data_IF_605452536026
#
_entry.id   IF_605452536026
#
_cell.length_a   1.000
_cell.length_b   1.000
_cell.length_c   1.000
_cell.angle_alpha   90.00
_cell.angle_beta   90.00
_cell.angle_gamma   90.00
#
_symmetry.space_group_name_H-M   'P 1'
#
loop_
_entity.id
_entity.type
_entity.pdbx_description
1 polymer ?
#
# COMPACT_ATOMS: atom_id res chain seq x y z
N UNK A 1 -18.30 23.89 -0.22
CA UNK A 1 -17.62 22.50 -0.45
C UNK A 1 -16.75 22.70 -0.21
N UNK A 2 -15.50 22.11 0.87
CA UNK A 2 -14.09 22.15 0.40
C UNK A 2 -13.99 20.51 -0.51
N UNK A 3 -13.53 20.77 -1.54
CA UNK A 3 -13.30 19.89 -2.78
C UNK A 3 -12.17 19.04 -2.29
N UNK A 4 -11.64 17.63 -2.40
CA UNK A 4 -11.15 16.58 -2.19
C UNK A 4 -9.05 16.96 -2.10
N UNK A 5 -9.30 18.14 -2.87
CA UNK A 5 -7.74 18.57 -3.20
C UNK A 5 -7.61 19.98 -1.87
N UNK A 6 -8.64 20.07 -1.43
CA UNK A 6 -8.81 21.43 -0.71
C UNK A 6 -8.66 20.73 0.78
N UNK A 7 -9.41 19.69 0.87
CA UNK A 7 -9.24 19.30 2.20
C UNK A 7 -8.29 18.51 2.56
N UNK A 8 -7.38 18.06 1.06
CA UNK A 8 -6.37 17.26 1.20
C UNK A 8 -5.13 18.20 1.75
N UNK A 9 -5.10 19.41 1.18
CA UNK A 9 -4.01 20.21 1.10
C UNK A 9 -4.46 21.00 2.86
N UNK A 10 -5.45 21.13 3.40
CA UNK A 10 -5.74 21.91 4.90
C UNK A 10 -5.09 20.84 5.27
N UNK A 11 -5.39 18.89 5.65
CA UNK A 11 -4.90 18.18 6.25
C UNK A 11 -3.28 18.00 5.98
N UNK A 12 -2.87 17.91 4.86
CA UNK A 12 -1.17 17.75 4.44
C UNK A 12 -0.68 18.86 5.52
N UNK A 13 -1.08 20.55 5.37
CA UNK A 13 -0.40 21.22 6.39
C UNK A 13 -0.56 21.05 7.58
N UNK A 14 -1.56 20.65 7.89
CA UNK A 14 -1.69 20.51 9.67
C UNK A 14 -0.73 19.12 10.03
N UNK A 15 -0.82 18.24 8.86
CA UNK A 15 0.41 17.19 9.47
C UNK A 15 1.92 17.96 9.71
N UNK A 16 1.74 18.67 8.25
CA UNK A 16 3.63 19.08 8.31
C UNK A 16 3.66 20.30 9.84
N UNK A 17 2.89 20.63 9.88
CA UNK A 17 2.74 21.59 11.22
C UNK A 17 3.17 20.66 12.41
N UNK A 18 2.27 19.48 12.43
CA UNK A 18 2.63 18.83 14.00
C UNK A 18 4.17 17.68 13.61
N UNK A 19 4.46 17.57 12.34
CA UNK A 19 5.55 17.14 12.41
C UNK A 19 6.69 18.18 12.76
N UNK A 20 6.60 19.58 12.10
CA UNK A 20 7.98 20.58 12.59
C UNK A 20 7.75 20.56 14.39
N UNK A 21 6.78 20.91 15.00
CA UNK A 21 6.34 20.63 16.07
C UNK A 21 7.21 19.79 17.35
N UNK A 22 7.27 18.51 16.52
CA UNK A 22 7.63 17.49 17.19
C UNK A 22 9.21 17.66 17.06
N UNK A 23 9.78 17.66 16.08
CA UNK A 23 11.16 18.10 15.08
C UNK A 23 11.98 19.32 15.91
N UNK A 24 11.36 20.42 16.21
CA UNK A 24 11.38 21.94 16.59
C UNK A 24 11.47 21.57 18.42
N UNK A 25 10.34 20.52 19.16
CA UNK A 25 10.54 20.48 20.03
C UNK A 25 11.65 19.19 20.93
N UNK A 26 12.54 18.48 20.14
CA UNK A 26 13.39 17.28 20.09
C UNK A 26 14.63 18.37 20.21
N UNK A 27 14.76 19.06 19.16
CA UNK A 27 15.48 20.61 18.88
C UNK A 27 15.98 20.77 20.09
N UNK A 28 15.09 21.72 20.78
CA UNK A 28 14.90 22.10 22.15
C UNK A 28 14.97 21.69 23.12
N UNK A 29 14.84 20.28 23.56
CA UNK A 29 15.31 19.45 24.09
C UNK A 29 16.00 19.16 24.55
N UNK A 30 16.67 18.22 23.79
CA UNK A 30 18.10 17.52 23.16
C UNK A 30 19.33 18.46 22.45
N UNK A 31 19.14 19.79 22.39
CA UNK A 31 19.93 21.01 21.89
C UNK A 31 20.99 20.62 20.83
N UNK A 32 20.13 19.62 19.61
CA UNK A 32 20.99 19.07 18.62
C UNK A 32 20.72 20.12 17.71
N UNK A 33 21.80 20.30 16.41
CA UNK A 33 21.74 20.71 15.42
C UNK A 33 20.53 20.60 14.77
N UNK A 34 20.05 21.41 13.69
CA UNK A 34 18.71 21.52 12.65
C UNK A 34 19.52 20.27 11.71
N UNK A 35 18.93 19.24 10.93
CA UNK A 35 18.84 18.16 10.00
C UNK A 35 19.46 19.26 8.79
N UNK A 36 20.29 18.91 7.92
CA UNK A 36 20.89 19.42 6.84
C UNK A 36 20.37 18.55 5.90
N UNK A 37 20.03 17.32 5.73
CA UNK A 37 19.45 16.11 5.12
C UNK A 37 18.61 16.41 4.18
N UNK A 38 17.23 17.88 4.19
CA UNK A 38 16.42 17.80 3.54
C UNK A 38 17.27 18.54 1.97
N UNK A 39 17.91 19.75 3.02
CA UNK A 39 18.53 20.65 1.95
C UNK A 39 19.45 19.90 1.04
N UNK A 40 20.27 19.04 1.33
CA UNK A 40 21.10 17.74 0.36
C UNK A 40 20.38 17.29 -0.33
N UNK A 41 19.20 16.42 -0.16
CA UNK A 41 18.63 16.10 -1.22
C UNK A 41 17.49 16.60 -2.32
N UNK A 42 17.65 17.76 -1.54
CA UNK A 42 17.34 18.67 -3.07
C UNK A 42 18.53 19.41 -4.21
N UNK A 43 19.51 19.63 -3.01
CA UNK A 43 20.66 19.80 -3.86
C UNK A 43 21.23 18.86 -4.54
N UNK A 44 21.07 17.48 -3.91
CA UNK A 44 21.74 15.78 -4.97
C UNK A 44 20.77 15.86 -5.92
N UNK A 45 19.24 15.96 -5.91
CA UNK A 45 18.55 16.19 -7.16
C UNK A 45 18.42 16.93 -8.37
N UNK A 46 18.74 18.14 -7.75
CA UNK A 46 18.97 19.28 -8.83
C UNK A 46 20.04 19.21 -9.74
N UNK A 47 21.10 18.68 -9.10
CA UNK A 47 22.48 17.84 -9.61
C UNK A 47 22.36 17.13 -10.65
N UNK A 48 21.14 16.34 -10.52
CA UNK A 48 20.98 15.08 -11.82
C UNK A 48 20.46 15.83 -12.96
N UNK A 49 20.02 17.09 -12.77
CA UNK A 49 19.70 17.87 -14.16
C UNK A 49 20.28 19.12 -14.77
N UNK A 50 21.84 18.85 -13.78
CA UNK A 50 22.67 20.03 -14.13
C UNK A 50 22.74 21.66 -13.68
N UNK A 51 21.55 21.59 -12.43
CA UNK A 51 20.96 22.67 -11.60
C UNK A 51 22.08 23.14 -10.35
N UNK A 52 22.83 23.82 -10.74
CA UNK A 52 23.50 24.38 -9.08
C UNK A 52 22.82 25.03 -8.57
N UNK A 53 22.58 25.45 -6.78
CA UNK A 53 22.38 26.24 -6.01
C UNK A 53 22.87 27.40 -6.15
N UNK A 54 22.22 28.64 -6.64
CA UNK A 54 22.78 29.82 -6.95
C UNK A 54 23.78 31.21 -5.84
N UNK A 55 24.60 31.07 -5.36
CA UNK A 55 25.50 32.15 -5.16
C UNK A 55 26.71 31.37 -4.08
N UNK A 56 26.93 31.84 -2.94
CA UNK A 56 28.55 31.24 -2.67
C UNK A 56 28.53 31.47 -1.30
N UNK A 57 29.29 30.69 -0.34
CA UNK A 57 29.59 30.55 1.64
C UNK A 57 28.09 30.62 1.94
N UNK A 58 28.16 31.59 3.17
CA UNK A 58 26.46 31.41 3.61
C UNK A 58 25.38 31.44 2.37
N UNK A 59 25.40 32.26 1.47
CA UNK A 59 23.80 32.70 0.95
C UNK A 59 23.38 31.27 0.04
N UNK A 60 24.36 30.47 -0.23
CA UNK A 60 24.95 29.24 -1.05
C UNK A 60 23.73 28.10 0.27
N UNK A 61 23.98 28.10 1.54
CA UNK A 61 23.79 27.36 2.25
C UNK A 61 22.14 27.96 3.01
N UNK A 62 22.29 29.11 2.84
CA UNK A 62 20.77 29.37 3.19
C UNK A 62 19.71 29.31 2.16
N UNK A 63 20.12 29.46 1.02
CA UNK A 63 19.25 29.23 -0.48
C UNK A 63 19.10 27.18 0.21
N UNK A 64 20.04 26.49 -0.06
CA UNK A 64 20.03 24.96 0.38
C UNK A 64 18.94 24.61 1.43
N UNK A 65 18.97 25.63 2.60
CA UNK A 65 17.67 25.45 3.53
C UNK A 65 16.65 26.05 2.89
N UNK A 66 16.33 26.16 3.06
CA UNK A 66 15.22 27.18 2.28
C UNK A 66 14.45 25.95 1.36
N UNK A 67 15.33 25.64 0.26
CA UNK A 67 15.03 24.84 -0.92
C UNK A 67 14.83 23.39 -0.39
N UNK A 68 15.13 23.05 0.91
CA UNK A 68 14.72 21.95 1.72
C UNK A 68 13.56 22.23 2.45
N UNK A 69 13.41 23.35 2.96
CA UNK A 69 12.05 23.52 3.70
C UNK A 69 10.92 23.49 2.97
N UNK A 70 11.48 24.12 2.00
CA UNK A 70 9.94 24.19 0.91
C UNK A 70 9.68 22.71 0.30
N UNK A 71 10.63 22.15 0.01
CA UNK A 71 10.43 20.60 -0.82
C UNK A 71 9.61 19.58 0.75
N UNK A 72 10.18 19.67 2.01
CA UNK A 72 9.25 18.93 2.72
C UNK A 72 8.26 19.62 3.33
N UNK A 73 8.11 20.82 3.13
CA UNK A 73 6.09 21.36 2.95
C UNK A 73 5.28 21.13 2.04
N UNK A 74 6.17 20.76 0.21
CA UNK A 74 4.70 20.49 -0.78
C UNK A 74 5.03 18.68 -0.55
N UNK A 75 5.96 18.16 -0.40
CA UNK A 75 5.80 16.32 0.21
C UNK A 75 4.62 16.38 1.42
N UNK A 76 4.60 16.45 2.15
CA UNK A 76 3.47 16.96 3.57
C UNK A 76 2.62 17.16 2.73
N UNK A 77 2.26 18.10 1.79
CA UNK A 77 0.97 18.74 1.37
C UNK A 77 0.53 17.91 0.40
N UNK A 78 1.36 17.62 -0.45
CA UNK A 78 1.40 15.92 -1.47
C UNK A 78 0.36 14.55 -0.38
N UNK A 79 1.43 14.35 0.30
CA UNK A 79 0.80 13.20 1.15
C UNK A 79 -0.82 13.51 1.92
N UNK A 80 -0.94 14.33 1.91
CA UNK A 80 -2.23 14.85 2.26
C UNK A 80 -3.59 14.78 1.61
N UNK A 81 -3.04 15.27 0.34
CA UNK A 81 -3.65 15.13 -0.60
C UNK A 81 -4.26 13.94 -0.81
N UNK A 82 -3.52 13.10 -1.39
CA UNK A 82 -3.09 11.47 -1.85
C UNK A 82 -3.71 10.83 -0.81
N UNK A 83 -3.99 10.65 0.70
CA UNK A 83 -4.27 10.27 2.08
C UNK A 83 -6.14 11.46 1.69
N UNK A 84 -6.34 12.24 1.22
CA UNK A 84 -7.72 13.01 1.07
C UNK A 84 -8.33 12.16 -0.37
N UNK A 85 -7.93 12.17 -1.20
CA UNK A 85 -8.31 11.29 -2.44
C UNK A 85 -8.28 9.42 -2.35
N UNK A 86 -7.28 9.07 -1.71
CA UNK A 86 -7.69 8.07 -1.22
C UNK A 86 -9.08 7.47 -0.41
N UNK A 87 -8.90 8.23 0.76
CA UNK A 87 -10.80 8.12 1.34
C UNK A 87 -11.64 8.96 0.77
N UNK A 88 -11.48 9.50 -0.47
CA UNK A 88 -12.64 9.83 -1.35
C UNK A 88 -13.08 8.43 -2.12
N UNK A 89 -12.18 8.16 -3.09
CA UNK A 89 -11.77 6.64 -3.30
C UNK A 89 -12.58 5.38 -2.63
N UNK A 90 -13.39 5.83 -1.16
CA UNK A 90 -13.70 4.58 -0.40
C UNK A 90 -12.89 4.04 0.72
N UNK A 91 -11.08 4.06 0.23
CA UNK A 91 -10.00 3.21 0.97
C UNK A 91 -10.77 3.91 2.49
N UNK A 92 -11.19 3.20 3.45
CA UNK A 92 -11.90 4.03 4.98
C UNK A 92 -11.14 2.80 5.77
N UNK A 93 -10.09 3.18 6.09
CA UNK A 93 -9.41 2.58 7.26
C UNK A 93 -9.72 3.20 8.59
N UNK A 94 -9.47 2.23 9.84
CA UNK A 94 -9.54 3.03 11.14
C UNK A 94 -8.71 4.05 11.44
N UNK A 95 -9.25 4.85 12.36
CA UNK A 95 -8.20 5.74 12.63
C UNK A 95 -6.54 5.49 13.10
N UNK A 96 -6.58 4.87 13.56
CA UNK A 96 -4.67 3.94 13.99
C UNK A 96 -4.27 4.08 12.76
N UNK A 97 -4.72 3.01 12.76
CA UNK A 97 -4.56 2.36 11.07
C UNK A 97 -4.00 3.36 9.76
N UNK A 98 -4.91 4.34 9.47
CA UNK A 98 -5.32 5.13 8.58
C UNK A 98 -3.74 6.59 8.82
N UNK A 99 -3.82 6.53 10.39
CA UNK A 99 -3.03 7.79 10.81
C UNK A 99 -1.40 7.00 10.63
N UNK A 100 -1.29 5.36 11.06
CA UNK A 100 0.28 5.07 10.80
C UNK A 100 0.76 4.77 9.01
N UNK A 101 -0.28 4.24 8.63
CA UNK A 101 -0.33 4.62 6.55
C UNK A 101 0.00 5.63 6.34
N UNK A 102 -0.98 6.51 6.73
CA UNK A 102 -0.37 7.84 6.08
C UNK A 102 0.63 9.03 6.67
N UNK A 103 1.65 8.20 7.94
CA UNK A 103 2.82 8.63 8.38
C UNK A 103 3.83 7.98 7.89
N UNK A 104 3.78 6.82 7.56
CA UNK A 104 4.47 5.62 6.99
C UNK A 104 4.81 6.13 5.37
N UNK A 105 3.64 6.91 4.82
CA UNK A 105 3.62 7.22 3.68
C UNK A 105 4.58 8.68 3.26
N UNK A 106 4.12 9.31 3.94
CA UNK A 106 5.37 10.61 4.65
C UNK A 106 6.56 10.25 5.04
N UNK A 107 7.02 9.10 5.51
CA UNK A 107 8.27 8.95 6.04
C UNK A 107 9.12 8.08 4.88
N UNK A 108 8.35 7.57 4.29
CA UNK A 108 8.77 6.64 3.00
C UNK A 108 9.04 7.91 1.83
N UNK A 109 8.11 9.28 1.53
CA UNK A 109 8.67 10.28 0.99
C UNK A 109 9.41 11.55 0.90
N UNK A 110 10.01 11.10 2.31
CA UNK A 110 11.73 11.51 2.22
C UNK A 110 12.24 10.71 2.06
N UNK A 111 12.80 9.58 3.03
CA UNK A 111 13.87 8.62 3.24
C UNK A 111 14.12 8.11 2.51
N UNK A 112 13.52 7.76 1.14
CA UNK A 112 13.81 6.74 0.07
C UNK A 112 14.15 7.80 -0.71
N UNK A 113 13.93 8.85 -1.34
CA UNK A 113 14.65 10.25 -1.99
C UNK A 113 16.21 10.26 -1.44
N UNK A 114 16.19 10.49 0.29
CA UNK A 114 17.60 10.47 0.70
C UNK A 114 18.51 9.47 0.90
N UNK A 115 18.38 8.55 0.75
CA UNK A 115 18.54 6.94 0.48
C UNK A 115 19.46 6.42 -0.58
N UNK A 116 17.97 6.89 -1.72
CA UNK A 116 18.66 6.62 -3.28
C UNK A 116 19.78 7.99 -3.43
N UNK A 117 19.63 8.70 -3.17
CA UNK A 117 20.39 10.05 -3.15
C UNK A 117 21.97 9.91 -2.77
N UNK A 118 22.18 9.00 -1.66
CA UNK A 118 23.28 8.57 -1.06
C UNK A 118 23.39 10.01 0.01
N UNK A 119 22.16 10.31 0.57
CA UNK A 119 22.40 11.37 1.78
C UNK A 119 21.99 10.80 2.81
N UNK A 120 21.47 10.13 2.70
CA UNK A 120 21.68 9.25 4.15
C UNK A 120 21.25 7.92 3.94
N UNK A 121 21.48 6.74 5.26
CA UNK A 121 21.10 5.16 5.30
C UNK A 121 20.63 4.60 6.32
N UNK A 122 19.43 4.45 6.00
CA UNK A 122 18.14 4.32 7.13
C UNK A 122 18.91 2.94 7.96
N UNK A 123 19.82 2.57 7.23
CA UNK A 123 19.73 0.90 7.73
C UNK A 123 21.46 1.16 8.90
N UNK A 124 22.11 2.51 8.72
CA UNK A 124 23.13 2.73 10.08
C UNK A 124 22.74 3.72 10.62
N UNK A 125 21.01 3.63 10.89
CA UNK A 125 20.71 5.11 11.71
C UNK A 125 20.46 4.22 13.28
N UNK A 126 20.87 5.26 14.17
CA UNK A 126 20.95 4.56 15.00
C UNK A 126 19.10 4.77 15.88
N UNK A 127 19.36 3.90 16.79
CA UNK A 127 17.80 3.62 17.24
C UNK A 127 16.95 4.68 17.98
N UNK A 128 18.15 5.74 18.54
CA UNK A 128 17.55 7.22 18.39
C UNK A 128 17.14 8.21 17.35
N UNK A 129 17.73 7.82 16.03
CA UNK A 129 17.63 8.98 15.07
C UNK A 129 16.54 7.93 14.29
N UNK A 130 16.10 6.37 14.74
CA UNK A 130 14.69 5.29 14.14
C UNK A 130 13.66 6.50 14.94
N UNK A 131 14.13 6.26 16.23
CA UNK A 131 12.62 6.66 17.35
C UNK A 131 12.28 8.33 16.95
N UNK A 132 12.88 8.92 16.85
CA UNK A 132 12.85 10.27 16.77
C UNK A 132 12.52 11.06 14.72
N UNK A 133 12.76 9.90 13.95
CA UNK A 133 12.44 10.31 12.80
C UNK A 133 10.43 9.47 12.70
N UNK A 134 10.57 8.37 13.20
CA UNK A 134 9.30 7.03 13.40
C UNK A 134 8.07 8.87 14.17
N UNK A 135 8.61 9.06 15.03
CA UNK A 135 7.48 10.07 16.09
C UNK A 135 7.00 10.97 15.25
N UNK A 136 7.91 11.89 14.27
CA UNK A 136 7.44 12.81 13.63
C UNK A 136 6.58 12.44 12.71
N UNK A 137 6.81 11.41 11.86
CA UNK A 137 5.71 10.84 11.12
C UNK A 137 4.58 10.45 11.35
N UNK A 138 4.81 9.73 12.74
CA UNK A 138 3.28 9.23 13.49
C UNK A 138 2.93 10.56 13.44
N UNK A 139 2.96 11.57 14.38
CA UNK A 139 2.49 12.87 14.76
C UNK A 139 2.07 13.67 12.94
N UNK A 140 2.83 13.36 12.50
CA UNK A 140 2.16 13.80 10.48
C UNK A 140 1.33 13.20 10.39
N UNK A 141 0.74 11.68 10.45
CA UNK A 141 -0.05 11.07 10.12
C UNK A 141 -1.48 11.31 11.34
N UNK A 142 -1.01 11.16 12.14
CA UNK A 142 -2.51 11.43 13.23
C UNK A 142 -2.79 12.94 13.19
N UNK A 143 -2.27 13.93 12.95
CA UNK A 143 -2.64 15.26 12.61
C UNK A 143 -3.42 15.18 11.27
N UNK A 144 -2.89 14.68 10.18
CA UNK A 144 -3.38 14.90 8.85
C UNK A 144 -4.77 14.07 8.86
N UNK A 145 -4.92 12.87 9.60
CA UNK A 145 -6.18 12.36 9.76
C UNK A 145 -6.76 13.17 10.43
N UNK A 146 -7.40 13.68 11.78
CA UNK A 146 -7.44 14.40 12.39
C UNK A 146 -8.22 15.50 11.84
N UNK A 147 -7.75 16.30 10.83
CA UNK A 147 -8.04 17.72 9.84
C UNK A 147 -8.57 16.87 9.19
N UNK A 148 -8.79 16.04 8.12
CA UNK A 148 -9.56 14.95 7.16
C UNK A 148 -10.58 14.67 7.91
N UNK A 149 -10.66 14.60 9.11
CA UNK A 149 -11.93 13.92 9.77
C UNK A 149 -12.88 14.98 10.28
N UNK A 150 -11.98 16.31 10.65
CA UNK A 150 -12.56 17.77 11.37
C UNK A 150 -13.22 17.95 9.92
N UNK A 151 -12.72 17.80 8.63
CA UNK A 151 -12.65 18.99 7.30
C UNK A 151 -14.06 17.91 6.38
N UNK A 152 -14.65 16.76 7.22
CA UNK A 152 -15.87 16.29 6.85
C UNK A 152 -16.80 17.01 7.43
N UNK A 153 -17.76 17.50 6.77
CA UNK A 153 -19.26 18.77 7.19
C UNK A 153 -19.83 17.56 7.41
N UNK A 154 -21.05 17.72 8.07
CA UNK A 154 -22.13 17.34 8.42
C UNK A 154 -23.02 18.22 8.02
N UNK A 155 -23.50 17.96 6.91
CA UNK A 155 -24.92 18.12 6.70
C UNK A 155 -25.31 18.50 5.25
N UNK A 156 -26.88 18.64 5.15
CA UNK A 156 -27.55 17.29 5.03
C UNK A 156 -28.38 17.01 3.30
N UNK A 157 -27.32 17.25 2.20
CA UNK A 157 -27.94 16.52 1.08
C UNK A 157 -27.95 14.98 0.96
N UNK A 158 -27.19 14.11 1.61
CA UNK A 158 -26.80 13.01 1.70
C UNK A 158 -27.35 12.33 2.42
N UNK A 159 -27.99 12.35 3.37
CA UNK A 159 -28.86 11.50 4.32
C UNK A 159 -28.78 10.02 3.90
N UNK A 160 -29.15 10.09 2.95
CA UNK A 160 -29.29 8.69 1.78
C UNK A 160 -27.86 7.94 1.36
N UNK A 161 -27.21 9.17 1.32
CA UNK A 161 -25.43 8.18 0.64
C UNK A 161 -25.03 7.84 2.25
N UNK A 162 -25.11 9.14 3.42
CA UNK A 162 -24.17 8.65 4.71
C UNK A 162 -24.90 7.20 5.11
N UNK A 163 -26.67 7.36 5.11
CA UNK A 163 -27.06 5.80 5.47
C UNK A 163 -26.45 4.78 4.50
N UNK A 164 -26.32 5.01 3.31
CA UNK A 164 -25.74 3.79 2.40
C UNK A 164 -24.53 3.60 3.06
N UNK A 165 -23.50 4.34 3.18
CA UNK A 165 -21.97 4.11 3.67
C UNK A 165 -21.93 3.91 5.15
N UNK A 166 -22.87 4.42 5.88
CA UNK A 166 -23.17 3.71 7.37
C UNK A 166 -23.76 2.50 7.62
N UNK A 167 -24.76 2.33 6.46
CA UNK A 167 -25.09 0.50 6.37
C UNK A 167 -24.12 -0.28 5.60
N UNK A 168 -22.97 0.17 4.80
CA UNK A 168 -22.24 -0.34 4.27
C UNK A 168 -21.21 -0.91 5.46
N UNK A 169 -20.91 0.05 5.89
CA UNK A 169 -20.06 -0.16 7.09
C UNK A 169 -20.67 -0.65 8.12
N UNK A 170 -21.98 -0.58 8.25
CA UNK A 170 -22.11 -1.85 10.00
C UNK A 170 -22.68 -3.16 8.78
N UNK A 171 -22.50 -3.09 7.57
CA UNK A 171 -22.45 -4.05 6.73
C UNK A 171 -21.35 -5.09 6.25
N UNK A 172 -20.17 -4.29 6.71
CA UNK A 172 -18.89 -4.78 6.48
C UNK A 172 -18.51 -5.64 7.62
N UNK A 173 -18.53 -6.49 7.39
CA UNK A 173 -18.15 -7.96 8.28
C UNK A 173 -16.90 -8.17 9.13
N UNK A 174 -16.19 -8.13 10.30
CA UNK A 174 -14.80 -8.72 10.70
C UNK A 174 -14.49 -9.60 9.62
N UNK A 175 -12.84 -8.98 8.77
CA UNK A 175 -12.14 -9.87 8.22
C UNK A 175 -12.39 -11.61 9.00
N UNK A 176 -12.66 -12.52 8.02
CA UNK A 176 -12.38 -13.89 8.54
C UNK A 176 -10.40 -14.10 8.60
N UNK A 177 -10.31 -14.92 9.04
CA UNK A 177 -8.79 -15.35 9.52
C UNK A 177 -8.30 -16.05 7.72
N UNK A 178 -9.22 -16.75 7.64
CA UNK A 178 -9.00 -16.74 5.74
C UNK A 178 -9.10 -15.79 4.84
N UNK A 179 -9.51 -15.31 4.96
CA UNK A 179 -8.85 -13.45 3.89
C UNK A 179 -7.74 -12.58 4.67
N UNK A 180 -7.84 -13.11 6.08
CA UNK A 180 -6.24 -12.30 6.56
C UNK A 180 -4.78 -12.96 5.85
N UNK A 181 -5.00 -14.30 5.65
CA UNK A 181 -3.79 -15.47 5.22
C UNK A 181 -3.99 -15.30 4.07
N UNK A 182 -5.01 -15.59 3.01
CA UNK A 182 -5.19 -15.00 1.84
C UNK A 182 -4.76 -13.74 1.20
N UNK A 183 -5.21 -12.71 1.98
CA UNK A 183 -4.09 -11.47 1.60
C UNK A 183 -2.73 -11.25 1.86
N UNK A 184 -2.17 -11.86 3.33
CA UNK A 184 -0.98 -12.19 3.10
C UNK A 184 -0.21 -13.20 2.03
N UNK A 185 -0.49 -14.19 1.53
CA UNK A 185 -0.30 -15.02 0.98
C UNK A 185 -0.39 -14.07 -0.94
N UNK A 186 -1.14 -13.30 -0.90
CA UNK A 186 -1.16 -12.69 -2.44
C UNK A 186 -0.26 -11.49 -2.03
N UNK A 187 0.18 -11.16 -0.69
CA UNK A 187 1.44 -10.16 -0.76
C UNK A 187 2.47 -10.68 -0.94
N UNK A 188 2.74 -11.98 -0.75
CA UNK A 188 4.06 -12.55 -0.62
C UNK A 188 4.19 -12.97 -2.23
N UNK A 189 3.46 -13.17 -2.79
CA UNK A 189 3.12 -13.06 -4.42
C UNK A 189 3.20 -11.84 -5.19
N UNK A 190 2.84 -10.72 -4.57
CA UNK A 190 3.38 -9.51 -5.00
C UNK A 190 5.03 -9.08 -4.55
N UNK A 191 4.99 -9.58 -3.63
CA UNK A 191 6.47 -9.38 -3.01
C UNK A 191 7.36 -9.80 -4.19
N UNK A 192 7.24 -11.53 -4.54
CA UNK A 192 8.09 -11.92 -5.78
C UNK A 192 8.07 -11.21 -6.94
N UNK A 193 6.81 -10.93 -7.89
CA UNK A 193 6.81 -10.23 -8.92
C UNK A 193 5.63 -9.18 -8.51
N UNK A 194 5.81 -8.21 -8.57
CA UNK A 194 4.72 -7.27 -8.08
C UNK A 194 3.48 -6.81 -9.08
N UNK A 195 3.21 -7.25 -10.29
CA UNK A 195 2.49 -7.65 -10.82
C UNK A 195 1.16 -8.41 -10.66
N UNK A 196 1.44 -9.38 -9.79
CA UNK A 196 0.97 -10.69 -9.12
C UNK A 196 -0.45 -10.18 -7.95
N UNK A 197 -0.33 -9.50 -7.28
CA UNK A 197 -1.05 -8.63 -6.61
C UNK A 197 -2.18 -8.49 -6.88
N UNK A 198 -2.09 -7.68 -7.88
CA UNK A 198 -3.30 -7.24 -8.41
C UNK A 198 -4.13 -8.41 -9.66
N UNK A 199 -3.11 -9.16 -10.29
CA UNK A 199 -3.43 -10.01 -11.22
C UNK A 199 -4.20 -11.05 -10.95
N UNK A 200 -3.67 -11.72 -9.77
CA UNK A 200 -4.69 -13.12 -9.01
C UNK A 200 -5.49 -12.54 -9.21
N UNK A 201 -6.25 -11.11 -8.32
CA UNK A 201 -7.70 -11.59 -7.81
C UNK A 201 -8.34 -11.03 -9.30
N UNK A 202 -8.05 -10.11 -10.20
CA UNK A 202 -8.51 -9.77 -11.30
C UNK A 202 -9.18 -10.94 -12.13
N UNK A 203 -7.79 -11.60 -12.34
CA UNK A 203 -8.39 -13.11 -13.44
C UNK A 203 -9.39 -14.48 -12.53
N UNK A 204 -9.24 -14.38 -10.97
CA UNK A 204 -10.44 -15.16 -10.37
C UNK A 204 -11.75 -14.49 -10.45
N UNK A 205 -12.63 -15.71 -11.22
CA UNK A 205 -14.37 -15.06 -11.37
C UNK A 205 -14.96 -14.69 -9.88
N UNK A 206 -15.74 -13.76 -9.89
CA UNK A 206 -16.85 -13.23 -8.45
C UNK A 206 -18.11 -13.66 -8.99
N UNK A 207 -18.75 -13.68 -8.15
CA UNK A 207 -20.34 -14.02 -8.43
C UNK A 207 -20.50 -12.36 -8.66
N UNK A 208 -21.75 -12.61 -9.95
CA UNK A 208 -22.28 -10.90 -10.16
C UNK A 208 -21.59 -10.30 -11.02
N UNK A 209 -20.46 -9.79 -11.45
CA UNK A 209 -19.94 -8.92 -12.24
C UNK A 209 -19.82 -9.21 -13.95
N UNK A 210 -20.05 -7.58 -14.57
CA UNK A 210 -20.39 -7.69 -16.14
C UNK A 210 -19.49 -7.44 -17.11
N UNK A 211 -19.47 -7.95 -18.11
CA UNK A 211 -18.56 -8.73 -18.82
C UNK A 211 -17.00 -8.01 -19.55
N UNK A 212 -17.53 -6.24 -19.79
CA UNK A 212 -16.91 -5.73 -20.42
C UNK A 212 -15.53 -5.13 -19.78
N UNK A 213 -15.68 -4.23 -18.59
CA UNK A 213 -15.05 -3.95 -17.44
C UNK A 213 -13.54 -5.10 -16.89
N UNK A 214 -14.43 -6.41 -17.15
CA UNK A 214 -13.69 -7.40 -16.97
C UNK A 214 -12.70 -7.90 -17.89
N UNK A 215 -12.68 -7.82 -18.95
CA UNK A 215 -12.10 -8.05 -20.13
C UNK A 215 -10.84 -6.97 -20.53
N UNK A 216 -10.97 -5.77 -20.46
CA UNK A 216 -9.97 -4.69 -19.79
C UNK A 216 -8.89 -4.53 -18.58
N UNK A 217 -10.34 -4.88 -18.18
CA UNK A 217 -8.93 -5.47 -16.72
C UNK A 217 -8.26 -6.44 -16.44
N UNK A 218 -8.49 -7.60 -16.81
CA UNK A 218 -7.44 -8.73 -17.46
C UNK A 218 -6.53 -8.04 -18.65
N UNK A 219 -6.96 -7.75 -19.74
CA UNK A 219 -5.74 -7.54 -20.42
C UNK A 219 -5.05 -6.04 -19.92
N UNK A 220 -5.17 -4.97 -19.26
CA UNK A 220 -4.71 -4.69 -18.30
C UNK A 220 -2.97 -5.14 -17.53
N UNK A 221 -3.87 -6.13 -16.71
CA UNK A 221 -3.14 -7.09 -15.84
C UNK A 221 -2.58 -8.03 -16.65
N UNK A 222 -2.85 -8.63 -17.80
CA UNK A 222 -2.04 -9.64 -18.14
C UNK A 222 -0.86 -8.85 -18.96
N UNK A 223 -0.91 -7.43 -19.19
CA UNK A 223 0.35 -6.96 -20.28
C UNK A 223 1.10 -5.98 -18.59
N UNK A 224 0.42 -5.99 -17.61
CA UNK A 224 1.37 -5.78 -16.78
C UNK A 224 2.24 -6.73 -16.50
N UNK A 225 2.09 -8.34 -16.28
CA UNK A 225 2.07 -9.45 -15.46
C UNK A 225 3.36 -9.95 -17.23
N UNK A 226 3.02 -9.26 -18.33
CA UNK A 226 4.01 -10.00 -19.52
C UNK A 226 5.11 -8.32 -19.61
N UNK A 227 5.09 -7.58 -19.36
CA UNK A 227 5.87 -6.62 -19.45
C UNK A 227 6.84 -6.40 -18.14
N UNK A 228 6.12 -6.93 -16.76
CA UNK A 228 7.19 -7.03 -16.31
C UNK A 228 8.34 -8.54 -16.28
N UNK A 229 7.53 -9.80 -17.02
CA UNK A 229 8.44 -11.32 -17.21
C UNK A 229 9.53 -10.45 -18.49
N UNK A 230 9.41 -9.91 -19.33
CA UNK A 230 10.17 -9.11 -20.31
C UNK A 230 11.29 -8.07 -19.80
N UNK A 231 10.42 -7.24 -18.97
CA UNK A 231 11.77 -6.28 -17.89
C UNK A 231 12.28 -7.03 -17.18
N UNK A 232 12.17 -8.24 -16.28
CA UNK A 232 13.11 -8.56 -15.69
C UNK A 232 14.50 -9.37 -16.59
N UNK A 233 14.49 -9.86 -17.86
CA UNK A 233 15.80 -10.27 -18.73
C UNK A 233 16.45 -9.17 -19.16
N UNK A 234 16.11 -7.81 -18.65
CA UNK A 234 16.65 -7.14 -19.84
C UNK A 234 18.20 -6.73 -18.85
N UNK A 235 19.29 -6.48 -18.81
CA UNK A 235 20.47 -6.04 -18.21
C UNK A 235 20.76 -5.17 -16.88
N UNK A 236 19.14 -4.10 -17.43
CA UNK A 236 18.89 -2.69 -16.76
C UNK A 236 18.18 -3.33 -15.42
N UNK A 237 17.90 -4.84 -14.87
CA UNK A 237 16.82 -4.15 -13.79
C UNK A 237 16.94 -4.01 -12.26
N UNK A 238 16.13 -2.86 -12.20
CA UNK A 238 16.79 -2.73 -10.42
C UNK A 238 16.42 -3.95 -9.58
N UNK A 239 17.51 -3.80 -8.82
CA UNK A 239 17.46 -4.88 -7.90
C UNK A 239 15.77 -4.87 -6.86
N UNK A 240 14.96 -5.70 -6.61
CA UNK A 240 13.90 -6.13 -5.68
C UNK A 240 14.06 -5.19 -4.25
N UNK A 241 15.09 -5.40 -3.83
CA UNK A 241 15.09 -4.42 -2.70
C UNK A 241 15.30 -2.78 -3.18
N UNK A 242 15.50 -2.06 -4.45
CA UNK A 242 15.86 -1.00 -4.74
C UNK A 242 14.48 -0.35 -4.18
N UNK A 243 14.72 1.06 -3.59
CA UNK A 243 13.38 1.56 -2.93
C UNK A 243 11.86 1.71 -3.61
N UNK A 244 12.09 2.09 -5.26
CA UNK A 244 10.97 2.19 -5.74
C UNK A 244 10.45 0.53 -6.36
N UNK A 245 11.18 -0.21 -6.34
CA UNK A 245 10.64 -1.62 -7.17
C UNK A 245 10.02 -1.98 -5.59
N UNK A 246 10.61 -1.86 -4.40
CA UNK A 246 9.94 -2.29 -3.20
C UNK A 246 8.54 -1.65 -2.68
N UNK A 247 8.48 -0.37 -2.81
CA UNK A 247 7.09 0.51 -3.23
C UNK A 247 6.08 0.20 -4.14
N UNK A 248 6.22 -0.19 -5.13
CA UNK A 248 5.40 -0.95 -6.39
C UNK A 248 4.70 -2.25 -5.93
N UNK A 249 5.85 -3.24 -5.02
CA UNK A 249 5.52 -4.49 -4.83
C UNK A 249 4.32 -4.25 -3.49
N UNK A 250 4.39 -3.60 -2.35
CA UNK A 250 4.04 -3.07 -1.48
C UNK A 250 2.69 -2.33 -1.78
N UNK A 251 2.73 -1.42 -2.88
CA UNK A 251 1.39 -1.21 -2.94
C UNK A 251 0.42 -1.76 -3.98
N UNK A 252 1.21 -2.88 -4.63
CA UNK A 252 -0.11 -4.64 -5.13
C UNK A 252 -0.67 -5.38 -4.29
N UNK A 253 0.25 -5.32 -3.34
CA UNK A 253 0.20 -6.74 -2.03
C UNK A 253 -0.67 -5.80 -1.59
N UNK A 254 -0.78 -4.73 -1.44
CA UNK A 254 -2.25 -3.54 -0.22
C UNK A 254 -3.41 -3.69 -1.26
N UNK A 255 -3.04 -3.41 -2.38
CA UNK A 255 -4.30 -3.27 -3.69
C UNK A 255 -4.81 -4.56 -3.86
N UNK A 256 -4.24 -5.73 -4.04
CA UNK A 256 -4.72 -7.28 -4.12
C UNK A 256 -5.95 -7.42 -2.71
N UNK A 257 -5.42 -7.22 -1.68
CA UNK A 257 -6.24 -7.28 -0.36
C UNK A 257 -7.08 -6.28 -0.44
N UNK A 258 -7.70 -5.17 -0.81
CA UNK A 258 -8.45 -4.11 -0.69
C UNK A 258 -9.08 -5.08 -1.90
N UNK A 259 -8.93 -5.33 -2.84
CA UNK A 259 -9.92 -6.06 -3.85
C UNK A 259 -10.33 -7.18 -3.18
N UNK A 260 -9.45 -8.30 -2.36
CA UNK A 260 -10.36 -9.43 -1.57
C UNK A 260 -11.27 -8.80 -0.87
N UNK A 261 -11.20 -8.22 0.31
CA UNK A 261 -11.84 -7.59 1.34
C UNK A 261 -12.72 -6.73 1.03
N UNK A 262 -13.19 -6.43 -0.69
CA UNK A 262 -14.00 -5.53 -1.06
C UNK A 262 -15.48 -6.57 -1.40
N UNK A 263 -15.01 -7.87 -2.21
CA UNK A 263 -15.25 -8.95 -2.59
C UNK A 263 -15.94 -9.69 -1.49
N UNK A 264 -15.34 -9.60 -0.53
CA UNK A 264 -16.21 -10.33 1.08
C UNK A 264 -17.05 -9.45 1.76
N UNK A 265 -17.15 -8.02 1.41
CA UNK A 265 -17.57 -7.29 1.95
C UNK A 265 -16.93 -7.18 3.74
N UNK A 266 -15.74 -7.19 3.67
CA UNK A 266 -15.49 -7.06 5.07
C UNK A 266 -14.52 -5.57 5.34
N UNK A 267 -13.77 -5.20 6.37
CA UNK A 267 -13.13 -4.24 6.83
C UNK A 267 -11.58 -4.26 5.94
N UNK A 268 -11.03 -3.08 6.05
CA UNK A 268 -9.68 -3.48 5.28
C UNK A 268 -8.32 -3.51 6.07
N UNK A 269 -8.24 -3.29 7.36
CA UNK A 269 -7.35 -2.74 8.17
C UNK A 269 -6.40 -4.83 8.10
N UNK A 270 -7.00 -5.36 8.62
CA UNK A 270 -6.31 -6.86 9.18
C UNK A 270 -6.16 -7.42 7.14
N UNK A 271 -6.66 -7.38 6.36
CA UNK A 271 -6.23 -7.90 5.11
C UNK A 271 -5.09 -6.77 4.50
N UNK A 272 -5.36 -5.67 4.06
CA UNK A 272 -4.05 -4.57 3.72
C UNK A 272 -3.23 -4.33 4.51
N UNK A 273 -3.01 -4.62 5.98
CA UNK A 273 -1.40 -4.98 6.65
C UNK A 273 -1.35 -6.17 6.71
N UNK A 274 -2.02 -7.71 6.67
CA UNK A 274 -1.45 -8.84 5.89
C UNK A 274 -0.72 -8.76 4.37
N UNK A 275 -1.03 -8.54 3.23
CA UNK A 275 -0.86 -8.03 1.76
C UNK A 275 0.41 -6.93 2.14
N UNK A 276 0.49 -6.41 2.58
CA UNK A 276 1.74 -5.46 2.44
C UNK A 276 2.86 -5.97 3.43
N UNK A 277 2.88 -6.62 4.60
CA UNK A 277 3.38 -7.99 5.25
C UNK A 277 4.08 -8.49 4.50
N UNK A 278 3.04 -9.53 3.66
CA UNK A 278 3.16 -10.05 2.86
C UNK A 278 4.09 -10.06 1.88
N UNK A 279 4.03 -9.44 1.02
CA UNK A 279 4.92 -8.22 0.16
C UNK A 279 6.04 -7.96 0.56
N UNK A 280 6.56 -7.32 1.98
CA UNK A 280 7.83 -7.43 2.22
C UNK A 280 8.61 -8.69 2.34
N UNK A 281 7.85 -9.35 2.89
CA UNK A 281 8.14 -10.76 3.30
C UNK A 281 8.76 -11.78 1.86
N UNK A 282 7.60 -11.66 0.88
CA UNK A 282 8.45 -12.28 -0.53
C UNK A 282 9.23 -11.18 -1.06
N UNK A 283 9.30 -9.86 -0.80
CA UNK A 283 10.49 -9.08 -1.59
C UNK A 283 11.96 -9.63 -1.03
N UNK A 284 11.89 -10.08 0.43
CA UNK A 284 13.41 -9.94 1.00
C UNK A 284 13.66 -11.61 0.93
N UNK A 285 12.37 -12.49 1.11
CA UNK A 285 12.72 -14.53 0.80
C UNK A 285 13.07 -14.26 -0.57
N UNK A 286 12.75 -13.69 -1.46
CA UNK A 286 12.82 -13.74 -3.17
C UNK A 286 14.22 -13.60 -2.69
N UNK A 287 14.87 -12.29 -2.74
CA UNK A 287 15.81 -11.57 -2.44
C UNK A 287 17.36 -12.80 -1.67
N UNK A 288 16.89 -13.29 -0.59
CA UNK A 288 17.34 -14.36 -0.09
C UNK A 288 17.54 -15.73 -1.35
N UNK A 289 16.71 -16.21 -1.56
CA UNK A 289 16.74 -17.66 -2.26
C UNK A 289 17.85 -17.07 -3.41
N UNK A 290 17.31 -16.24 -4.67
CA UNK A 290 18.32 -16.48 -5.39
C UNK A 290 20.05 -15.94 -5.19
N UNK A 291 20.23 -15.33 -3.99
CA UNK A 291 21.47 -14.94 -3.65
C UNK A 291 22.01 -16.06 -3.20
N UNK A 292 20.84 -16.83 -2.74
CA UNK A 292 21.60 -18.73 -1.77
C UNK A 292 21.78 -19.55 -3.03
N UNK A 293 20.43 -19.53 -3.93
CA UNK A 293 20.47 -20.04 -5.31
C UNK A 293 21.91 -20.03 -6.64
N UNK A 294 22.32 -18.96 -6.21
CA UNK A 294 23.62 -18.04 -7.09
C UNK A 294 24.80 -18.96 -6.51
N UNK A 295 24.67 -18.31 -5.07
CA UNK A 295 26.02 -18.53 -4.04
C UNK A 295 26.66 -20.21 -4.38
N UNK A 296 25.42 -21.00 -3.82
CA UNK A 296 25.62 -22.40 -3.35
C UNK A 296 25.22 -23.59 -4.43
N UNK A 297 24.30 -23.00 -5.59
CA UNK A 297 24.50 -24.01 -6.69
C UNK A 297 24.79 -23.58 -8.22
N UNK A 298 25.05 -22.49 -8.38
CA UNK A 298 25.86 -21.37 -9.74
C UNK A 298 24.28 -21.40 -10.34
N UNK A 299 22.99 -21.52 -9.53
CA UNK A 299 21.72 -21.07 -10.43
C UNK A 299 20.86 -19.87 -10.84
N UNK A 300 21.09 -19.63 -12.10
CA UNK A 300 21.08 -18.33 -12.26
C UNK A 300 19.39 -18.47 -13.06
N UNK A 301 19.20 -19.03 -13.98
CA UNK A 301 17.87 -18.93 -14.93
C UNK A 301 16.70 -19.78 -14.66
N UNK A 302 17.38 -20.95 -13.38
CA UNK A 302 16.68 -21.92 -12.68
C UNK A 302 15.80 -21.54 -11.56
N UNK A 303 16.56 -20.61 -10.94
CA UNK A 303 16.16 -20.26 -9.62
C UNK A 303 15.24 -19.22 -10.22
N UNK A 304 15.20 -18.47 -11.20
CA UNK A 304 14.03 -17.38 -11.15
C UNK A 304 13.08 -18.08 -11.93
N UNK A 305 13.00 -19.21 -12.77
CA UNK A 305 11.59 -19.83 -13.19
C UNK A 305 11.00 -20.80 -11.87
N UNK A 306 11.77 -20.88 -10.90
CA UNK A 306 11.15 -21.65 -9.83
C UNK A 306 10.12 -20.94 -8.96
N UNK A 307 11.20 -19.47 -8.67
CA UNK A 307 10.46 -18.41 -7.98
C UNK A 307 8.68 -17.91 -9.07
N UNK A 308 9.01 -17.57 -10.11
CA UNK A 308 8.03 -17.28 -10.64
C UNK A 308 7.01 -18.67 -10.47
N UNK A 309 7.32 -19.76 -10.74
CA UNK A 309 6.18 -20.52 -10.20
C UNK A 309 5.93 -20.89 -8.61
N UNK A 310 6.10 -20.32 -7.83
CA UNK A 310 6.04 -20.32 -6.65
C UNK A 310 5.11 -18.92 -6.44
N UNK A 311 5.46 -17.50 -7.35
CA UNK A 311 5.09 -16.80 -7.01
C UNK A 311 3.14 -16.74 -7.75
N UNK A 312 3.25 -17.75 -9.08
CA UNK A 312 2.28 -17.97 -9.68
C UNK A 312 1.38 -18.67 -8.65
N UNK A 313 1.88 -19.73 -8.32
CA UNK A 313 1.02 -20.46 -6.95
C UNK A 313 0.26 -20.14 -6.02
N UNK A 314 1.01 -18.94 -5.19
CA UNK A 314 0.38 -18.26 -4.17
C UNK A 314 -0.45 -17.01 -4.87
N UNK A 315 0.21 -16.31 -6.01
CA UNK A 315 -1.00 -15.45 -6.73
C UNK A 315 -2.64 -15.92 -6.89
N UNK A 316 -2.54 -17.97 -7.22
CA UNK A 316 -3.76 -18.43 -7.46
C UNK A 316 -4.54 -18.79 -6.13
N UNK A 317 -3.57 -19.40 -5.07
CA UNK A 317 -4.02 -19.92 -4.01
C UNK A 317 -4.74 -18.57 -3.06
N UNK A 318 -4.31 -17.81 -3.07
CA UNK A 318 -4.37 -16.51 -2.20
C UNK A 318 -5.80 -15.57 -2.93
N UNK A 319 -6.32 -15.52 -4.15
CA UNK A 319 -7.21 -15.16 -5.18
C UNK A 319 -8.47 -16.32 -5.20
N UNK A 320 -8.45 -17.33 -4.74
CA UNK A 320 -9.33 -18.42 -4.39
C UNK A 320 -10.27 -18.17 -3.34
N UNK A 321 -11.93 -17.98 -3.92
CA UNK A 321 -12.73 -17.67 -2.92
C UNK A 321 -12.82 -19.17 -1.63
N UNK A 322 -13.49 -18.65 -0.72
CA UNK A 322 -13.02 -20.10 0.71
C UNK A 322 -13.64 -21.45 -0.22
N UNK A 323 -13.80 -22.21 -0.05
CA UNK A 323 -14.19 -23.31 -0.19
C UNK A 323 -15.63 -22.94 0.95
N UNK A 324 -17.35 -23.43 -0.13
CA UNK A 324 -17.88 -23.28 0.99
C UNK A 324 -17.83 -24.65 1.22
N UNK A 325 -18.20 -24.90 2.65
CA UNK A 325 -18.80 -26.26 2.66
C UNK A 325 -20.13 -26.34 2.81
N UNK A 326 -20.35 -27.11 1.68
CA UNK A 326 -21.52 -27.88 1.81
C UNK A 326 -22.91 -26.92 1.87
N UNK A 327 -23.46 -26.65 0.56
CA UNK A 327 -24.76 -25.95 0.18
C UNK A 327 -25.11 -27.20 -0.58
N UNK A 328 -24.58 -27.74 -1.11
CA UNK A 328 -24.96 -28.93 -2.09
C UNK A 328 -25.40 -29.98 -1.40
N UNK A 329 -25.26 -30.15 -0.21
CA UNK A 329 -25.87 -31.59 0.64
C UNK A 329 -27.14 -31.05 0.62
N UNK A 330 -27.11 -29.98 1.20
CA UNK A 330 -28.66 -29.36 1.71
C UNK A 330 -29.47 -29.57 0.19
N UNK A 331 -29.32 -28.71 -0.83
CA UNK A 331 -29.67 -28.79 -1.69
C UNK A 331 -30.17 -30.28 -2.49
N UNK A 332 -28.98 -31.31 -2.00
CA UNK A 332 -29.48 -32.44 -2.61
C UNK A 332 -30.61 -33.24 -1.70
N UNK A 333 -29.95 -33.06 -0.01
CA UNK A 333 -31.17 -33.52 0.98
C UNK A 333 -32.44 -33.19 0.58
N UNK A 334 -32.84 -31.74 0.03
CA UNK A 334 -33.96 -30.62 0.04
C UNK A 334 -34.84 -31.49 -1.48
N UNK A 335 -34.16 -32.33 -2.62
CA UNK A 335 -34.36 -32.88 -3.48
C UNK A 335 -35.01 -33.87 -3.50
N UNK A 336 -34.30 -35.05 -2.90
CA UNK A 336 -34.73 -36.66 -2.54
C UNK A 336 -36.06 -36.56 -1.79
N UNK A 337 -36.25 -35.68 -0.81
CA UNK A 337 -37.33 -35.89 0.05
C UNK A 337 -38.33 -35.34 -0.67
N UNK A 338 -38.74 -34.56 -2.19
CA UNK A 338 -40.04 -34.14 -2.24
C UNK A 338 -40.69 -35.62 -3.61
N UNK A 339 -40.17 -36.71 -3.58
CA UNK A 339 -40.30 -37.87 -4.81
C UNK A 339 -40.80 -39.35 -3.66
N UNK A 340 -42.14 -39.19 -3.17
CA UNK A 340 -42.20 -40.15 -2.66
C UNK A 340 -44.36 -39.74 -3.64
N UNK A 341 -44.63 -40.27 -4.26
CA UNK A 341 -46.28 -40.29 -4.47
C UNK A 341 -46.61 -41.26 -3.43
N UNK A 342 -47.60 -41.03 -2.70
CA UNK A 342 -48.46 -42.05 -1.97
C UNK A 342 -49.12 -42.76 -3.39
N UNK A 343 -48.65 -44.81 -2.63
CA UNK A 343 -49.45 -45.83 -3.53
C UNK A 343 -51.01 -45.35 -3.56
N UNK A 344 -51.82 -45.69 -4.38
CA UNK A 344 -53.32 -45.45 -4.44
C UNK A 344 -53.22 -46.72 -3.55
N UNK A 345 -54.44 -46.65 -2.45
CA UNK A 345 -54.75 -47.52 -1.74
C UNK A 345 -56.43 -48.59 -2.80
N UNK A 346 -55.99 -49.74 -2.99
CA UNK A 346 -57.01 -50.78 -3.61
C UNK A 346 -57.33 -51.73 -2.50
N UNK A 347 -58.94 -51.47 -2.66
CA UNK A 347 -59.71 -52.46 -1.62
C UNK A 347 -60.28 -51.90 0.07
#
# INVERSE_FOLDING_TARGET
MTNTLTRGILAGAAGTAALNAVTYLDMALRGRSASDAPGRTVQAALRRFDVDIPGRGAERENRRSALGAVGGIAVGVGIGVLASAARSAGLRFSAPTGAALTGAAAMAASDVPMAALRVSDPRAWSSTDWATDVAGHLAYGIATRAALGAAEPGRPVDRGLARVERRARRRAGRPSLSLVARSGVLGVAAGIRSSLGVAGPVYTPHPGSVSAGRRVGRAVAGLAVAGELVGDKLPMTPSRLAPGALAARLVSGGSGAVILARRERATLDLPVVAGVTGALLGSWGGAAWRSWAQRELGWTWSAALIEDGVGLTFAALGSRPPSTPTTAIVAHALSSDVRQPAAPSTR
#
